data_IF_154897566789
#
_entry.id   IF_154897566789
#
_cell.length_a   1.000
_cell.length_b   1.000
_cell.length_c   1.000
_cell.angle_alpha   90.00
_cell.angle_beta   90.00
_cell.angle_gamma   90.00
#
_symmetry.space_group_name_H-M   'P 1'
#
loop_
_entity.id
_entity.type
_entity.pdbx_description
1 polymer ?
#
# COMPACT_ATOMS: atom_id res chain seq x y z
N UNK A 1 3.25 0.60 29.88
CA UNK A 1 2.53 0.89 28.58
C UNK A 1 2.38 2.96 29.08
N UNK A 2 2.68 3.39 27.77
CA UNK A 2 2.57 4.93 27.89
C UNK A 2 1.30 5.32 28.41
N UNK A 3 1.10 6.58 29.00
CA UNK A 3 -0.29 6.91 29.65
C UNK A 3 -0.88 7.92 28.40
N UNK A 4 -0.80 6.93 27.18
CA UNK A 4 -1.42 7.92 26.41
C UNK A 4 -3.26 7.79 26.11
N UNK A 5 -3.62 8.46 26.20
CA UNK A 5 -5.05 8.48 25.71
C UNK A 5 -5.68 8.00 24.55
N UNK A 6 -4.58 7.57 23.45
CA UNK A 6 -4.60 6.91 22.01
C UNK A 6 -3.50 5.76 21.82
N UNK A 7 -4.22 4.40 21.14
CA UNK A 7 -3.09 3.45 20.90
C UNK A 7 -2.71 4.19 19.93
N UNK A 8 -2.74 4.79 18.85
CA UNK A 8 -1.84 4.66 17.93
C UNK A 8 -0.68 5.81 18.49
N UNK A 9 -1.14 6.78 19.00
CA UNK A 9 0.06 7.60 20.13
C UNK A 9 0.90 6.27 20.92
N UNK A 10 0.44 6.02 21.74
CA UNK A 10 1.38 4.68 22.09
C UNK A 10 2.09 3.73 21.34
N UNK A 11 1.88 3.56 20.27
CA UNK A 11 2.91 2.83 19.34
C UNK A 11 3.32 4.11 19.02
N UNK A 12 3.57 5.33 18.94
CA UNK A 12 4.56 6.29 18.44
C UNK A 12 5.81 6.64 19.58
N UNK A 13 5.18 6.66 20.67
CA UNK A 13 5.99 6.51 21.90
C UNK A 13 6.97 4.76 22.14
N UNK A 14 6.21 4.25 21.77
CA UNK A 14 6.92 3.01 21.97
C UNK A 14 8.40 2.83 20.92
N UNK A 15 7.86 3.18 19.57
CA UNK A 15 8.51 3.13 18.28
C UNK A 15 9.48 4.40 18.76
N UNK A 16 9.60 5.84 19.26
CA UNK A 16 9.98 6.28 19.40
C UNK A 16 11.34 5.82 20.71
N UNK A 17 10.70 5.19 21.41
CA UNK A 17 11.75 4.69 22.39
C UNK A 17 12.99 3.39 22.06
N UNK A 18 12.33 2.56 21.17
CA UNK A 18 12.75 1.56 20.60
C UNK A 18 14.47 1.64 19.95
N UNK A 19 13.57 3.39 18.78
CA UNK A 19 14.87 3.61 18.39
C UNK A 19 15.65 4.49 18.62
N UNK A 20 15.36 5.01 20.13
CA UNK A 20 16.02 6.13 20.81
C UNK A 20 17.50 5.58 21.62
N UNK A 21 18.55 6.53 22.04
CA UNK A 21 19.63 5.69 22.89
C UNK A 21 19.40 5.13 23.60
N UNK A 22 19.76 3.51 23.97
CA UNK A 22 19.16 3.01 24.97
C UNK A 22 17.99 2.11 24.72
N UNK A 23 16.98 2.15 23.81
CA UNK A 23 16.34 1.52 23.31
C UNK A 23 16.91 0.22 22.71
N UNK A 24 16.72 -0.44 21.49
CA UNK A 24 16.94 -1.48 20.69
C UNK A 24 17.87 -1.58 20.06
N UNK A 25 19.34 -2.23 20.28
CA UNK A 25 20.32 -2.08 19.17
C UNK A 25 19.66 -2.35 18.20
N UNK A 26 18.85 -3.73 18.04
CA UNK A 26 18.27 -4.48 16.14
C UNK A 26 17.44 -3.08 15.62
N UNK A 27 16.45 -2.46 16.51
CA UNK A 27 15.58 -1.47 15.61
C UNK A 27 16.78 -0.17 15.16
N UNK A 28 17.58 -0.08 16.03
CA UNK A 28 18.51 1.16 15.76
C UNK A 28 19.55 1.14 14.70
N UNK A 29 19.83 -0.32 14.29
CA UNK A 29 20.87 -0.80 12.83
C UNK A 29 19.66 -0.52 11.70
N UNK A 30 18.37 -0.82 12.12
CA UNK A 30 17.13 -0.75 10.64
C UNK A 30 17.74 0.65 9.60
N UNK A 31 17.71 0.50 8.63
CA UNK A 31 17.46 1.34 7.04
C UNK A 31 15.82 0.73 6.51
N UNK A 32 16.09 1.93 5.69
CA UNK A 32 14.21 1.98 5.21
C UNK A 32 14.65 0.47 4.12
N UNK A 33 15.48 0.38 3.55
CA UNK A 33 16.06 -1.18 2.57
C UNK A 33 16.21 -2.19 3.55
N UNK A 34 16.58 -2.32 4.94
CA UNK A 34 16.56 -3.72 5.30
C UNK A 34 15.29 -3.80 5.78
N UNK A 35 13.86 -2.60 5.86
CA UNK A 35 12.83 -3.18 6.37
C UNK A 35 11.89 -3.77 5.33
N UNK A 36 12.49 -3.60 4.13
CA UNK A 36 12.00 -3.51 2.49
C UNK A 36 10.82 -5.37 2.44
N UNK A 37 11.83 -6.34 3.32
CA UNK A 37 11.49 -7.62 3.16
C UNK A 37 10.38 -7.95 4.08
N UNK A 38 10.60 -7.47 5.47
CA UNK A 38 9.37 -7.75 6.24
C UNK A 38 8.42 -7.14 6.32
N UNK A 39 8.17 -5.63 5.21
CA UNK A 39 6.72 -4.95 4.58
C UNK A 39 6.07 -6.22 3.98
N UNK A 40 6.74 -6.40 2.72
CA UNK A 40 6.15 -7.64 2.17
C UNK A 40 6.23 -8.94 2.98
N UNK A 41 6.53 -9.34 3.44
CA UNK A 41 6.34 -10.60 4.61
C UNK A 41 4.81 -10.39 5.31
N UNK A 42 4.92 -9.16 5.79
CA UNK A 42 3.86 -8.58 6.48
C UNK A 42 2.39 -8.60 5.55
N UNK A 43 2.65 -8.34 4.39
CA UNK A 43 1.51 -8.28 3.37
C UNK A 43 1.04 -9.32 3.00
N UNK A 44 2.09 -10.40 2.62
CA UNK A 44 1.34 -11.39 2.49
C UNK A 44 0.75 -12.08 3.41
N UNK A 45 1.27 -12.41 4.61
CA UNK A 45 0.84 -12.77 6.11
C UNK A 45 -0.94 -12.14 6.50
N UNK A 46 -1.09 -10.85 5.95
CA UNK A 46 -2.13 -9.68 6.08
C UNK A 46 -3.27 -10.49 4.99
N UNK A 47 -2.45 -10.66 3.42
CA UNK A 47 -3.41 -11.41 2.35
C UNK A 47 -4.02 -12.74 2.81
N UNK A 48 -2.88 -13.79 3.33
CA UNK A 48 -3.59 -14.66 4.04
C UNK A 48 -4.41 -14.99 4.77
N UNK A 49 -4.24 -13.89 6.00
CA UNK A 49 -5.40 -14.01 6.98
C UNK A 49 -6.65 -13.62 6.40
N UNK A 50 -6.79 -12.62 5.42
CA UNK A 50 -7.75 -12.22 4.50
C UNK A 50 -8.61 -13.23 3.73
N UNK A 51 -7.74 -14.33 3.13
CA UNK A 51 -7.81 -15.60 2.10
C UNK A 51 -8.69 -16.53 2.94
N UNK A 52 -8.03 -16.56 4.18
CA UNK A 52 -8.80 -17.50 5.01
C UNK A 52 -10.04 -17.22 5.65
N UNK A 53 -10.53 -15.76 5.87
CA UNK A 53 -11.67 -15.25 6.53
C UNK A 53 -11.21 -15.34 8.36
N UNK A 54 -9.49 -15.29 8.80
CA UNK A 54 -9.25 -15.32 10.18
C UNK A 54 -9.26 -14.07 10.62
N UNK A 55 -10.25 -13.44 11.34
CA UNK A 55 -10.19 -12.38 11.49
C UNK A 55 -9.40 -11.49 12.81
N UNK A 56 -8.57 -13.11 13.53
CA UNK A 56 -8.01 -12.54 14.63
C UNK A 56 -5.99 -12.62 13.85
N UNK A 57 -5.69 -13.15 13.06
CA UNK A 57 -4.64 -13.45 12.22
C UNK A 57 -4.66 -11.37 11.85
N UNK A 58 -6.00 -11.87 10.78
CA UNK A 58 -5.67 -10.19 9.94
C UNK A 58 -5.92 -9.07 11.10
N UNK A 59 -6.24 -8.78 12.45
CA UNK A 59 -5.93 -8.29 13.33
C UNK A 59 -4.52 -8.23 13.62
N UNK A 60 -3.62 -9.47 13.70
CA UNK A 60 -2.43 -9.07 13.89
C UNK A 60 -1.55 -8.67 12.73
N UNK A 61 -1.84 -9.24 11.68
CA UNK A 61 -1.30 -8.66 10.19
C UNK A 61 -1.72 -7.38 9.91
N UNK A 62 -2.54 -7.14 10.38
CA UNK A 62 -2.87 -5.02 10.24
C UNK A 62 -2.00 -4.60 11.40
N UNK A 63 -1.61 -4.90 12.48
CA UNK A 63 -0.66 -4.49 13.38
C UNK A 63 0.53 -4.57 12.72
N UNK A 64 1.06 -5.42 12.39
CA UNK A 64 2.39 -5.48 11.93
C UNK A 64 2.87 -4.66 10.64
N UNK A 65 2.04 -4.44 9.89
CA UNK A 65 1.71 -3.68 8.40
C UNK A 65 1.79 -2.72 8.96
N UNK A 66 0.92 -1.66 10.05
CA UNK A 66 0.75 -0.50 10.62
C UNK A 66 1.89 -0.28 11.95
N UNK A 67 2.85 -1.47 12.24
CA UNK A 67 4.33 -1.27 12.61
C UNK A 67 5.04 -0.61 11.73
N UNK A 68 5.30 -1.76 10.22
CA UNK A 68 6.15 -0.64 9.16
C UNK A 68 5.81 0.45 9.08
N UNK A 69 4.46 1.10 8.70
CA UNK A 69 4.66 2.39 8.61
C UNK A 69 4.96 3.39 9.44
N UNK A 70 4.94 3.31 10.91
CA UNK A 70 5.43 4.08 12.13
C UNK A 70 6.98 3.89 12.15
N UNK A 71 7.50 2.41 11.62
CA UNK A 71 9.18 2.37 11.96
C UNK A 71 9.91 3.01 10.91
N UNK A 72 8.84 2.91 9.40
CA UNK A 72 9.83 3.91 8.32
C UNK A 72 9.22 5.39 9.07
N UNK A 73 8.65 5.82 9.25
CA UNK A 73 7.89 7.02 9.87
C UNK A 73 8.88 7.67 10.74
N UNK A 74 9.58 7.43 11.78
CA UNK A 74 10.28 7.02 12.91
C UNK A 74 11.90 7.41 12.30
N UNK A 75 12.10 6.72 11.16
CA UNK A 75 13.31 6.67 10.83
C UNK A 75 13.33 8.19 9.53
N UNK A 76 12.78 8.29 9.16
CA UNK A 76 12.43 9.42 8.84
C UNK A 76 12.34 10.70 9.06
N UNK A 77 11.70 10.54 10.45
CA UNK A 77 12.08 11.62 11.47
C UNK A 77 13.72 12.26 11.40
N UNK A 78 14.59 11.27 11.23
CA UNK A 78 16.14 10.99 11.93
C UNK A 78 16.68 12.03 10.11
N UNK A 79 15.82 11.76 9.14
CA UNK A 79 16.85 13.09 8.11
C UNK A 79 17.05 13.88 8.18
N UNK A 80 18.34 14.92 7.77
CA UNK A 80 18.97 15.54 8.24
C UNK A 80 18.50 16.95 7.57
N UNK A 81 17.71 16.55 6.59
CA UNK A 81 17.48 17.90 5.58
C UNK A 81 15.71 17.87 5.32
N UNK A 82 14.99 16.71 5.34
CA UNK A 82 13.60 16.89 5.07
C UNK A 82 13.22 15.30 5.98
N UNK A 83 12.81 15.95 7.06
CA UNK A 83 12.71 14.71 7.94
C UNK A 83 10.91 14.90 8.01
N UNK A 84 9.91 13.75 8.25
CA UNK A 84 8.96 13.80 8.03
C UNK A 84 8.54 12.90 9.08
N UNK A 85 7.40 13.14 9.91
CA UNK A 85 6.59 12.35 11.00
C UNK A 85 5.36 11.20 10.65
N UNK A 86 5.31 10.76 11.17
CA UNK A 86 3.68 9.36 11.17
C UNK A 86 2.05 10.62 10.67
N UNK A 87 2.65 11.58 11.62
CA UNK A 87 1.49 12.86 11.54
C UNK A 87 1.17 13.47 9.99
N UNK A 88 2.78 13.82 9.38
CA UNK A 88 2.77 14.08 8.07
C UNK A 88 2.37 13.23 7.24
N UNK A 89 2.54 11.71 7.20
CA UNK A 89 1.86 10.85 6.80
C UNK A 89 0.60 10.13 6.57
N UNK A 90 -0.05 10.71 7.86
CA UNK A 90 -1.49 10.50 8.11
C UNK A 90 -2.17 12.03 7.41
N UNK A 91 -1.85 13.29 7.17
CA UNK A 91 -2.09 13.89 6.94
C UNK A 91 -2.07 14.35 5.35
N UNK A 92 -0.79 13.78 4.88
CA UNK A 92 -0.90 13.76 3.19
C UNK A 92 -2.15 12.49 2.47
N UNK A 93 -1.80 11.80 3.53
CA UNK A 93 -3.15 10.62 2.96
C UNK A 93 -4.88 10.95 2.91
N UNK A 94 -4.74 11.92 4.38
CA UNK A 94 -6.26 12.18 4.56
C UNK A 94 -6.46 13.22 3.53
N UNK A 95 -5.93 14.38 2.79
CA UNK A 95 -5.99 15.72 2.32
C UNK A 95 -6.19 14.71 0.82
N UNK A 96 -5.35 13.85 0.44
CA UNK A 96 -5.56 13.08 -0.56
C UNK A 96 -6.95 12.11 -0.73
N UNK A 97 -7.27 12.10 0.08
CA UNK A 97 -8.66 11.33 0.02
C UNK A 97 -9.78 12.49 0.54
N UNK A 98 -9.90 12.85 1.00
CA UNK A 98 -10.19 14.57 0.91
C UNK A 98 -10.82 15.02 -0.55
N UNK A 99 -9.18 15.27 -0.84
CA UNK A 99 -9.58 15.95 -2.63
C UNK A 99 -10.39 14.77 -3.59
N UNK A 100 -9.65 13.25 -3.07
CA UNK A 100 -10.70 12.66 -4.18
C UNK A 100 -11.78 11.90 -4.34
N UNK A 101 -12.32 12.33 -2.95
CA UNK A 101 -13.88 11.99 -2.87
C UNK A 101 -14.71 13.08 -2.97
N UNK A 102 -14.87 13.95 -3.55
CA UNK A 102 -15.87 15.23 -3.87
C UNK A 102 -16.88 15.17 -3.83
N UNK A 103 -17.60 14.03 -3.80
CA UNK A 103 -18.58 13.01 -3.66
C UNK A 103 -19.01 12.76 -2.40
N UNK A 104 -18.50 12.99 -1.56
CA UNK A 104 -18.41 12.39 0.32
C UNK A 104 -18.45 14.28 0.56
N UNK A 105 -16.92 14.63 0.59
CA UNK A 105 -16.18 15.81 1.20
C UNK A 105 -17.04 17.58 0.62
N UNK A 106 -17.80 16.90 -0.90
CA UNK A 106 -17.83 18.41 -1.49
C UNK A 106 -19.07 18.41 -2.10
N UNK A 107 -19.38 18.79 -2.92
CA UNK A 107 -20.65 19.04 -3.80
C UNK A 107 -21.30 18.11 -4.82
N UNK A 108 -20.48 16.86 -5.48
CA UNK A 108 -20.28 16.33 -6.23
C UNK A 108 -21.20 15.51 -6.11
N UNK A 109 -22.54 14.92 -7.14
CA UNK A 109 -22.69 13.77 -7.22
C UNK A 109 -22.50 12.97 -7.97
N UNK A 110 -22.47 11.46 -7.94
CA UNK A 110 -22.11 10.65 -8.63
C UNK A 110 -23.20 9.58 -8.43
N UNK A 111 -23.31 9.20 -10.26
CA UNK A 111 -24.38 7.80 -9.92
C UNK A 111 -24.23 6.34 -9.23
N UNK A 112 -22.79 6.02 -8.97
CA UNK A 112 -22.35 4.40 -8.05
C UNK A 112 -21.13 4.69 -8.56
N UNK A 113 -20.40 3.45 -7.92
CA UNK A 113 -19.09 2.94 -7.89
C UNK A 113 -18.29 3.24 -9.11
N UNK A 114 -18.72 3.04 -10.34
CA UNK A 114 -18.40 3.13 -11.51
C UNK A 114 -17.58 4.30 -12.00
N UNK A 115 -18.53 5.26 -12.01
CA UNK A 115 -18.34 6.66 -12.23
C UNK A 115 -17.27 7.41 -11.06
N UNK A 116 -17.20 6.97 -9.47
CA UNK A 116 -16.09 6.39 -8.57
C UNK A 116 -14.93 6.63 -8.78
N UNK A 117 -14.80 5.19 -9.69
CA UNK A 117 -13.42 4.49 -9.88
C UNK A 117 -12.80 5.61 -11.18
N UNK A 118 -13.89 6.06 -12.08
CA UNK A 118 -13.35 6.87 -13.39
C UNK A 118 -12.99 7.91 -12.89
N UNK A 119 -13.73 8.62 -12.41
CA UNK A 119 -13.16 10.25 -11.71
C UNK A 119 -12.01 10.39 -10.43
N UNK A 120 -11.41 9.02 -9.94
CA UNK A 120 -10.66 8.88 -9.16
C UNK A 120 -9.63 8.60 -10.19
N UNK A 121 -9.39 8.04 -10.72
CA UNK A 121 -8.48 7.90 -12.17
C UNK A 121 -7.95 8.61 -12.43
N UNK A 122 -8.88 9.93 -13.40
CA UNK A 122 -9.05 10.89 -13.71
C UNK A 122 -8.07 11.88 -13.37
N UNK A 123 -8.75 11.90 -11.94
CA UNK A 123 -7.92 12.90 -11.07
C UNK A 123 -6.30 12.14 -10.50
N UNK A 124 -5.73 11.44 -10.30
CA UNK A 124 -5.29 10.40 -10.52
C UNK A 124 -4.12 10.54 -11.58
N UNK A 125 -4.43 10.96 -12.59
CA UNK A 125 -3.73 10.94 -13.40
C UNK A 125 -3.42 12.78 -13.95
N UNK A 126 -3.92 13.50 -13.76
CA UNK A 126 -4.20 15.12 -13.83
C UNK A 126 -3.39 15.14 -12.69
N UNK A 127 -3.25 14.10 -11.16
CA UNK A 127 -1.79 15.16 -10.45
C UNK A 127 -0.90 14.75 -10.41
N UNK A 128 -0.64 13.57 -11.44
CA UNK A 128 0.56 13.23 -11.33
C UNK A 128 1.47 13.64 -12.82
N UNK A 129 0.51 14.62 -13.80
CA UNK A 129 0.94 14.86 -14.99
C UNK A 129 1.39 13.98 -15.96
N UNK A 130 0.61 12.51 -16.08
CA UNK A 130 1.44 11.46 -16.43
C UNK A 130 0.63 11.06 -18.25
N UNK A 131 2.00 11.23 -18.83
CA UNK A 131 1.83 10.80 -20.22
C UNK A 131 1.50 9.91 -20.48
N UNK A 132 1.70 8.65 -19.99
CA UNK A 132 1.78 7.67 -20.69
C UNK A 132 1.43 6.33 -19.82
N UNK A 133 0.82 5.31 -20.40
CA UNK A 133 0.26 4.23 -19.50
C UNK A 133 1.46 3.22 -18.56
N UNK A 134 2.19 3.48 -18.44
CA UNK A 134 2.96 2.70 -17.90
C UNK A 134 3.90 3.69 -16.87
N UNK A 135 4.16 5.28 -17.00
CA UNK A 135 4.40 5.83 -15.85
C UNK A 135 4.46 6.29 -14.71
N UNK A 136 5.26 5.70 -13.81
CA UNK A 136 4.56 5.53 -12.24
C UNK A 136 4.28 4.25 -12.08
N UNK A 137 4.47 3.55 -12.78
CA UNK A 137 3.98 2.14 -12.28
C UNK A 137 5.69 1.77 -12.20
N UNK A 138 5.41 1.18 -10.26
CA UNK A 138 7.04 0.14 -10.29
C UNK A 138 7.27 -1.02 -10.76
N UNK A 139 8.61 -1.19 -11.29
CA UNK A 139 8.51 -2.15 -12.37
C UNK A 139 9.21 -3.49 -11.15
N UNK A 140 9.34 -3.04 -9.89
CA UNK A 140 10.29 -3.96 -8.84
C UNK A 140 8.65 -4.87 -8.12
N UNK A 141 7.08 -5.01 -8.94
CA UNK A 141 6.53 -5.66 -8.47
C UNK A 141 6.32 -7.15 -8.89
N UNK A 142 5.63 -8.27 -7.94
CA UNK A 142 5.66 -9.40 -8.66
C UNK A 142 5.16 -9.01 -9.90
N UNK A 143 5.68 -10.31 -10.60
CA UNK A 143 5.24 -10.25 -12.48
C UNK A 143 3.91 -9.90 -13.02
N UNK A 144 2.96 -11.11 -11.92
CA UNK A 144 0.93 -11.55 -12.41
C UNK A 144 0.63 -10.02 -11.81
N UNK A 145 1.06 -9.31 -10.70
CA UNK A 145 0.65 -8.25 -10.49
C UNK A 145 1.10 -6.52 -11.02
N UNK A 146 2.54 -7.01 -11.60
CA UNK A 146 2.58 -5.89 -12.48
C UNK A 146 2.22 -5.93 -14.02
N UNK A 147 1.60 -7.20 -14.82
CA UNK A 147 0.79 -7.32 -15.58
C UNK A 147 -0.15 -7.17 -15.85
N UNK A 148 -1.25 -7.12 -14.66
CA UNK A 148 -2.34 -6.75 -14.14
C UNK A 148 -2.44 -5.12 -14.28
N UNK A 149 -1.83 -4.77 -13.86
CA UNK A 149 -1.38 -3.34 -13.45
C UNK A 149 -1.44 -2.81 -14.64
N UNK A 150 -0.40 -3.23 -15.67
CA UNK A 150 0.01 -2.23 -16.68
C UNK A 150 -1.16 -2.74 -17.88
N UNK A 151 -1.53 -3.84 -17.94
CA UNK A 151 -3.02 -3.72 -18.53
C UNK A 151 -3.95 -2.87 -18.39
N UNK A 152 -4.43 -3.19 -17.28
CA UNK A 152 -5.36 -2.03 -16.60
C UNK A 152 -5.49 -0.72 -17.16
N UNK A 153 -3.86 -0.25 -16.76
CA UNK A 153 -3.61 0.96 -17.45
C UNK A 153 -3.98 1.22 -18.74
N UNK A 154 -3.07 0.14 -19.81
CA UNK A 154 -3.29 0.37 -21.22
C UNK A 154 -4.32 0.29 -21.60
N UNK A 155 -5.79 -0.27 -21.14
CA UNK A 155 -7.42 -0.19 -21.18
C UNK A 155 -7.68 1.45 -20.76
N UNK A 156 -7.16 1.78 -20.15
CA UNK A 156 -7.81 3.17 -19.84
C UNK A 156 -6.98 4.73 -20.74
N UNK A 157 -6.15 3.62 -21.37
CA UNK A 157 -5.05 5.08 -22.67
C UNK A 157 -5.65 4.47 -23.89
N UNK A 158 -6.86 3.60 -24.15
CA UNK A 158 -7.57 3.31 -24.90
C UNK A 158 -6.84 2.29 -25.96
N UNK A 159 -5.77 1.47 -25.37
CA UNK A 159 -5.21 0.47 -25.87
C UNK A 159 -5.73 -0.79 -25.49
N UNK A 160 -6.21 -1.55 -26.67
CA UNK A 160 -6.69 -2.99 -26.90
C UNK A 160 -5.52 -3.76 -26.83
N UNK A 161 -5.28 -4.73 -25.14
CA UNK A 161 -4.27 -5.47 -25.15
C UNK A 161 -5.03 -6.58 -25.66
N UNK A 162 -4.77 -7.63 -26.70
CA UNK A 162 -5.57 -8.68 -27.04
C UNK A 162 -4.60 -9.73 -26.28
N UNK A 163 -5.25 -10.38 -25.35
CA UNK A 163 -4.14 -11.64 -24.66
C UNK A 163 -4.50 -13.19 -26.55
N UNK A 164 -3.39 -13.14 -27.05
CA UNK A 164 -3.37 -13.90 -28.13
C UNK A 164 -3.42 -15.35 -27.93
N UNK A 165 -3.25 -16.26 -26.25
CA UNK A 165 -3.63 -17.26 -25.93
C UNK A 165 -4.22 -17.24 -24.28
N UNK A 166 -5.33 -17.22 -24.36
CA UNK A 166 -5.42 -17.12 -23.09
C UNK A 166 -6.01 -18.94 -22.32
N UNK A 167 -4.87 -18.27 -21.18
CA UNK A 167 -4.92 -19.96 -20.71
C UNK A 167 -6.05 -20.86 -20.24
N UNK A 168 -6.83 -21.30 -20.81
CA UNK A 168 -7.69 -22.16 -20.05
C UNK A 168 -7.64 -22.99 -19.51
N UNK A 169 -7.53 -22.43 -18.07
CA UNK A 169 -7.84 -23.62 -17.17
C UNK A 169 -8.80 -24.31 -16.50
N UNK A 170 -9.05 -25.44 -16.63
CA UNK A 170 -9.93 -26.61 -15.99
C UNK A 170 -10.24 -25.90 -14.92
N UNK A 171 -11.53 -25.88 -14.19
CA UNK A 171 -11.79 -26.07 -12.64
C UNK A 171 -10.99 -26.97 -11.80
N UNK A 172 -10.17 -26.43 -11.01
CA UNK A 172 -9.29 -27.55 -10.69
C UNK A 172 -8.08 -27.77 -10.31
N UNK A 173 -7.25 -26.78 -11.95
CA UNK A 173 -6.08 -26.92 -11.87
C UNK A 173 -5.01 -26.24 -10.64
N UNK A 174 -4.41 -27.21 -10.53
CA UNK A 174 -3.09 -26.95 -9.17
C UNK A 174 -2.42 -25.88 -9.79
N UNK A 175 -1.97 -25.31 -8.77
CA UNK A 175 -0.42 -24.40 -9.13
C UNK A 175 0.76 -25.31 -9.48
N UNK A 176 0.54 -26.31 -9.60
CA UNK A 176 1.81 -27.45 -10.04
C UNK A 176 1.51 -27.21 -11.69
N UNK A 177 0.36 -27.73 -11.72
CA UNK A 177 0.32 -27.50 -13.51
C UNK A 177 0.00 -26.32 -14.03
N UNK A 178 0.14 -25.14 -13.58
CA UNK A 178 0.03 -23.98 -13.93
C UNK A 178 1.62 -23.64 -13.82
N UNK A 179 2.58 -23.70 -13.48
CA UNK A 179 3.71 -23.44 -13.36
C UNK A 179 4.73 -24.39 -14.61
N UNK A 180 3.87 -25.73 -14.94
CA UNK A 180 3.94 -26.61 -16.48
C UNK A 180 3.73 -26.09 -17.70
N UNK A 181 2.77 -25.17 -17.47
CA UNK A 181 1.41 -24.60 -19.30
C UNK A 181 3.05 -23.35 -19.48
#
# INVERSE_FOLDING_TARGET
MPDSTSQLEALREVMNQLRSPGGCPWDAEQSHETLLKYLLEESYELIEAVEENDRAAMREELGDVLLQVFFHARMAEEHPTDPFSVEDVARTVAEKLVRRHPHVFGDKKVSGSAEVLENWEAQKAAEKGRTSATEGVPLGQPALALATKLIYRAQKYGHEIAIKHPLKLAPGTSEKELGEA
#
